data_IF_254625260301
#
_entry.id   IF_254625260301
#
_cell.length_a   1.000
_cell.length_b   1.000
_cell.length_c   1.000
_cell.angle_alpha   90.00
_cell.angle_beta   90.00
_cell.angle_gamma   90.00
#
_symmetry.space_group_name_H-M   'P 1'
#
loop_
_entity.id
_entity.type
_entity.pdbx_description
1 polymer ?
#
# COMPACT_ATOMS: atom_id res chain seq x y z
N UNK A 1 3.62 2.96 -18.13
CA UNK A 1 3.02 4.51 -18.06
C UNK A 1 3.70 5.72 -18.63
N UNK A 2 2.87 6.46 -19.41
CA UNK A 2 3.27 7.58 -20.32
C UNK A 2 2.52 8.54 -19.39
N UNK A 3 3.48 10.02 -19.41
CA UNK A 3 3.01 10.44 -18.12
C UNK A 3 3.91 12.08 -18.42
N UNK A 4 3.63 12.91 -17.76
CA UNK A 4 3.64 14.86 -17.96
C UNK A 4 5.34 14.66 -17.70
N UNK A 5 6.23 15.77 -17.98
CA UNK A 5 7.13 15.76 -17.84
C UNK A 5 7.26 16.53 -16.87
N UNK A 6 8.55 15.90 -15.50
CA UNK A 6 8.84 16.73 -14.32
C UNK A 6 9.27 17.88 -14.48
N UNK A 7 8.86 18.84 -13.38
CA UNK A 7 9.62 20.53 -13.46
C UNK A 7 10.48 20.29 -13.22
N UNK A 8 11.50 21.01 -13.83
CA UNK A 8 13.35 20.77 -13.66
C UNK A 8 13.61 21.14 -12.86
N UNK A 9 13.24 22.09 -11.87
CA UNK A 9 13.43 22.73 -10.46
C UNK A 9 13.42 21.49 -9.35
N UNK A 10 12.97 20.45 -9.78
CA UNK A 10 12.83 19.20 -8.82
C UNK A 10 14.22 18.26 -9.44
N UNK A 11 14.11 18.56 -10.51
CA UNK A 11 14.97 17.21 -10.97
C UNK A 11 16.82 18.16 -10.65
N UNK A 12 16.60 19.15 -10.47
CA UNK A 12 17.97 20.01 -10.61
C UNK A 12 17.92 19.81 -8.79
N UNK A 13 17.18 19.28 -8.08
CA UNK A 13 17.06 18.84 -6.57
C UNK A 13 17.06 17.79 -6.03
N UNK A 14 17.23 16.60 -6.76
CA UNK A 14 17.11 14.99 -6.52
C UNK A 14 18.41 14.93 -5.33
N UNK A 15 19.28 15.16 -5.83
CA UNK A 15 20.04 14.86 -5.08
C UNK A 15 19.89 15.27 -3.63
N UNK A 16 20.11 16.57 -3.44
CA UNK A 16 19.45 16.87 -2.27
C UNK A 16 18.12 16.04 -1.47
N UNK A 17 17.60 15.62 -2.18
CA UNK A 17 16.17 14.73 -1.60
C UNK A 17 16.21 13.77 -1.12
N UNK A 18 17.30 12.46 -1.64
CA UNK A 18 17.28 11.12 -2.21
C UNK A 18 18.54 11.29 -0.90
N UNK A 19 18.54 9.46 -0.26
CA UNK A 19 19.68 9.37 0.73
C UNK A 19 20.62 9.65 -0.10
N UNK A 20 22.05 9.71 0.39
CA UNK A 20 23.33 9.89 -0.06
C UNK A 20 23.75 8.03 0.08
N UNK A 21 23.27 7.52 1.32
CA UNK A 21 23.55 6.20 1.57
C UNK A 21 22.01 5.20 1.48
N UNK A 22 21.85 4.20 0.50
CA UNK A 22 20.45 3.42 0.41
C UNK A 22 20.32 2.62 1.44
N UNK A 23 21.44 2.12 2.71
CA UNK A 23 21.40 1.52 3.82
C UNK A 23 20.24 2.53 4.78
N UNK A 24 19.79 3.58 5.02
CA UNK A 24 19.32 4.72 5.45
C UNK A 24 17.56 4.51 5.09
N UNK A 25 17.06 3.67 3.83
CA UNK A 25 15.97 3.31 3.79
C UNK A 25 15.95 2.42 4.68
N UNK A 26 16.57 1.27 5.01
CA UNK A 26 16.51 0.09 5.66
C UNK A 26 15.89 0.69 7.05
N UNK A 27 15.92 1.89 7.70
CA UNK A 27 15.57 2.48 8.98
C UNK A 27 16.01 1.05 9.94
N UNK A 28 17.75 1.25 9.99
CA UNK A 28 18.44 0.69 10.91
C UNK A 28 18.43 1.10 12.40
N UNK A 29 18.41 0.53 13.44
CA UNK A 29 18.02 1.29 15.12
C UNK A 29 18.91 0.54 15.48
N UNK A 30 19.63 0.37 16.38
CA UNK A 30 19.95 -0.09 18.17
C UNK A 30 19.00 -0.30 18.65
N UNK A 31 19.09 -1.48 19.19
CA UNK A 31 18.24 -2.46 20.16
C UNK A 31 18.97 -1.95 21.88
N UNK A 32 17.92 -2.30 22.36
CA UNK A 32 18.73 -2.35 24.04
C UNK A 32 19.70 -2.98 24.30
N UNK A 33 20.24 -3.67 23.84
CA UNK A 33 21.66 -4.70 23.72
C UNK A 33 22.84 -3.97 23.12
N UNK A 34 22.62 -3.14 22.13
CA UNK A 34 23.61 -2.15 21.35
C UNK A 34 23.36 -2.80 19.92
N UNK A 35 23.11 -3.73 20.17
CA UNK A 35 22.51 -4.32 18.24
C UNK A 35 22.02 -3.65 17.38
N UNK A 36 22.80 -3.91 16.20
CA UNK A 36 21.63 -3.12 15.19
C UNK A 36 20.62 -3.90 14.41
N UNK A 37 19.73 -3.74 14.62
CA UNK A 37 17.94 -4.46 14.05
C UNK A 37 17.65 -3.37 12.94
N UNK A 38 17.28 -4.36 11.81
CA UNK A 38 16.37 -3.38 10.67
C UNK A 38 15.08 -3.39 10.91
N UNK A 39 14.78 -2.22 10.84
CA UNK A 39 12.99 -2.23 11.01
C UNK A 39 12.49 -1.94 10.49
N UNK A 40 13.03 -2.64 8.45
CA UNK A 40 11.85 -2.58 7.29
C UNK A 40 11.66 -4.11 7.44
N UNK A 41 10.32 -4.82 7.16
CA UNK A 41 10.15 -5.92 6.94
C UNK A 41 10.36 -6.42 5.34
N UNK A 42 11.15 -7.31 5.13
CA UNK A 42 11.19 -8.07 3.81
C UNK A 42 10.29 -8.71 3.77
N UNK A 43 9.65 -8.49 2.33
CA UNK A 43 8.34 -9.39 1.90
C UNK A 43 8.77 -9.89 0.69
N UNK A 44 7.87 -10.89 -0.08
CA UNK A 44 7.73 -10.88 -1.74
C UNK A 44 6.88 -9.95 -1.81
N UNK A 45 7.55 -9.28 -3.12
CA UNK A 45 6.75 -8.23 -3.86
C UNK A 45 6.77 -8.84 -5.34
N UNK A 46 5.65 -8.12 -5.61
CA UNK A 46 5.44 -8.19 -7.14
C UNK A 46 5.88 -7.30 -8.02
N UNK A 47 6.07 -6.33 -7.60
CA UNK A 47 6.77 -4.98 -8.30
C UNK A 47 5.72 -4.55 -9.33
N UNK A 48 4.81 -5.24 -10.19
CA UNK A 48 4.28 -4.96 -11.42
C UNK A 48 2.68 -4.80 -10.92
N UNK A 49 2.15 -4.43 -9.76
CA UNK A 49 0.61 -4.80 -9.54
C UNK A 49 -0.11 -3.48 -10.60
N UNK A 50 -0.23 -3.83 -11.45
CA UNK A 50 -1.08 -2.69 -12.64
C UNK A 50 -2.70 -3.03 -12.47
N UNK A 51 -3.50 -2.36 -13.32
CA UNK A 51 -4.57 -3.19 -13.38
C UNK A 51 -4.72 -4.05 -14.56
N UNK A 52 -3.89 -3.97 -15.39
CA UNK A 52 -4.04 -4.74 -16.75
C UNK A 52 -3.45 -6.34 -15.63
N UNK A 53 -2.71 -6.80 -14.84
CA UNK A 53 -2.60 -7.79 -13.58
C UNK A 53 -3.48 -7.99 -12.83
N UNK A 54 -4.34 -7.11 -12.48
CA UNK A 54 -5.86 -7.74 -11.38
C UNK A 54 -6.67 -8.31 -12.06
N UNK A 55 -7.23 -9.91 -12.28
CA UNK A 55 -8.55 -9.87 -12.74
C UNK A 55 -9.71 -9.68 -12.02
N UNK A 56 -9.99 -9.35 -12.71
CA UNK A 56 -11.89 -8.99 -12.16
C UNK A 56 -13.16 -10.04 -12.53
N UNK A 57 -13.78 -10.36 -11.90
CA UNK A 57 -14.94 -11.00 -11.93
C UNK A 57 -16.30 -10.22 -11.66
N UNK A 58 -17.34 -10.63 -12.30
CA UNK A 58 -18.42 -10.22 -11.77
C UNK A 58 -18.92 -10.84 -10.73
N UNK A 59 -19.32 -10.50 -9.58
CA UNK A 59 -20.16 -10.73 -8.36
C UNK A 59 -21.48 -11.02 -9.10
N UNK A 60 -21.58 -12.66 -8.82
CA UNK A 60 -23.25 -13.16 -8.69
C UNK A 60 -24.27 -12.74 -8.04
N UNK A 61 -25.34 -12.17 -8.50
CA UNK A 61 -26.20 -11.66 -7.72
C UNK A 61 -26.58 -12.76 -6.37
N UNK A 62 -25.89 -13.82 -6.01
CA UNK A 62 -25.95 -14.39 -4.52
C UNK A 62 -24.31 -14.17 -4.07
N UNK A 63 -23.49 -13.16 -4.07
CA UNK A 63 -22.04 -13.15 -3.63
C UNK A 63 -21.78 -12.49 -2.54
N UNK A 64 -22.55 -11.02 -2.86
CA UNK A 64 -22.11 -10.14 -2.30
C UNK A 64 -22.49 -10.22 -0.89
N UNK A 65 -23.10 -10.86 -0.44
CA UNK A 65 -23.66 -11.12 0.93
C UNK A 65 -22.95 -11.89 2.19
N UNK A 66 -21.17 -10.63 2.08
CA UNK A 66 -20.22 -11.43 3.37
C UNK A 66 -20.26 -9.84 3.79
N UNK A 67 -21.04 -9.59 5.11
CA UNK A 67 -20.89 -8.52 6.24
C UNK A 67 -21.77 -8.26 6.99
N UNK A 68 -22.13 -8.21 7.81
CA UNK A 68 -23.46 -7.72 8.98
C UNK A 68 -24.56 -7.81 8.77
N UNK A 69 -25.53 -8.35 9.05
CA UNK A 69 -26.67 -8.75 9.39
C UNK A 69 -26.40 -9.60 10.83
N UNK A 70 -26.15 -9.37 12.12
CA UNK A 70 -26.52 -9.97 13.36
C UNK A 70 -28.04 -8.78 13.61
N UNK A 71 -28.96 -9.31 13.61
CA UNK A 71 -30.53 -9.42 13.78
C UNK A 71 -31.80 -9.97 12.78
N UNK A 72 -32.26 -10.20 13.19
CA UNK A 72 -34.06 -10.27 13.09
C UNK A 72 -34.30 -10.85 12.10
N UNK A 73 -35.06 -12.29 11.91
CA UNK A 73 -36.19 -12.83 11.25
C UNK A 73 -37.25 -11.07 10.71
N UNK A 74 -37.78 -11.11 9.23
CA UNK A 74 -38.80 -10.68 8.56
C UNK A 74 -38.74 -11.09 6.85
N UNK A 75 -39.90 -12.55 7.32
CA UNK A 75 -40.78 -13.12 6.09
C UNK A 75 -40.65 -12.52 4.82
N UNK A 76 -40.35 -13.95 4.14
CA UNK A 76 -41.11 -13.58 2.56
C UNK A 76 -42.76 -13.08 1.93
N UNK A 77 -42.54 -12.41 1.88
CA UNK A 77 -43.78 -12.44 0.80
C UNK A 77 -43.93 -11.38 -0.11
N UNK A 78 -44.14 -10.81 -1.21
CA UNK A 78 -44.88 -9.91 -2.23
C UNK A 78 -44.36 -9.23 -3.41
N UNK A 79 -44.96 -10.38 -4.54
CA UNK A 79 -45.32 -9.21 -5.22
C UNK A 79 -44.38 -8.62 -6.37
N UNK A 80 -44.14 -8.68 -7.50
CA UNK A 80 -43.80 -7.89 -8.84
C UNK A 80 -44.59 -7.34 -9.25
N UNK A 81 -44.10 -5.86 -9.72
CA UNK A 81 -44.56 -4.82 -10.67
C UNK A 81 -43.96 -3.75 -10.33
N UNK A 82 -43.19 -2.79 -11.24
CA UNK A 82 -42.93 -3.36 -12.63
C UNK A 82 -42.24 -2.02 -12.64
N UNK A 83 -41.40 -2.07 -14.35
CA UNK A 83 -41.27 -1.04 -14.75
C UNK A 83 -39.49 0.41 -14.28
N UNK A 84 -38.51 -0.26 -14.68
CA UNK A 84 -37.13 0.38 -14.42
C UNK A 84 -36.40 -0.80 -14.70
N UNK A 85 -35.17 -0.41 -15.59
CA UNK A 85 -34.49 -1.58 -15.97
C UNK A 85 -33.48 -1.01 -14.44
N UNK A 86 -33.48 -1.98 -13.70
CA UNK A 86 -32.60 -2.38 -12.40
C UNK A 86 -32.13 -3.75 -12.65
N UNK A 87 -31.13 -3.42 -13.63
CA UNK A 87 -30.04 -3.70 -13.71
C UNK A 87 -29.45 -4.08 -12.83
N UNK A 88 -29.43 -4.89 -11.79
CA UNK A 88 -29.04 -4.56 -10.32
C UNK A 88 -27.26 -4.56 -10.83
N UNK A 89 -26.77 -3.82 -10.03
CA UNK A 89 -25.58 -3.06 -10.40
C UNK A 89 -24.42 -4.55 -9.81
N UNK A 90 -24.02 -4.57 -11.59
CA UNK A 90 -23.25 -5.96 -11.65
C UNK A 90 -21.58 -5.23 -10.56
N UNK A 91 -21.31 -5.53 -9.44
CA UNK A 91 -20.37 -5.06 -8.63
C UNK A 91 -19.33 -6.18 -9.25
N UNK A 92 -18.24 -5.85 -9.41
CA UNK A 92 -16.93 -6.76 -9.86
C UNK A 92 -16.30 -6.71 -8.86
N UNK A 93 -15.53 -7.78 -8.56
CA UNK A 93 -14.54 -8.19 -7.61
C UNK A 93 -13.34 -8.67 -8.07
N UNK A 94 -12.03 -8.30 -7.48
CA UNK A 94 -10.73 -9.18 -7.62
C UNK A 94 -11.40 -10.19 -7.28
N UNK A 95 -10.34 -11.19 -8.36
CA UNK A 95 -10.10 -13.12 -7.83
C UNK A 95 -8.92 -13.15 -8.30
N UNK A 96 -8.17 -12.73 -9.16
CA UNK A 96 -6.60 -13.37 -9.25
C UNK A 96 -5.92 -12.33 -9.75
N UNK A 97 -4.34 -12.28 -9.24
CA UNK A 97 -3.15 -11.55 -9.56
C UNK A 97 -2.44 -12.43 -10.57
N UNK A 98 -2.19 -11.53 -11.47
CA UNK A 98 -1.48 -12.67 -12.61
C UNK A 98 0.26 -11.99 -12.68
N UNK A 99 1.20 -12.51 -13.94
CA UNK A 99 2.16 -12.21 -14.18
C UNK A 99 3.37 -11.63 -12.76
N UNK A 100 4.01 -12.81 -12.61
CA UNK A 100 4.67 -13.07 -11.29
C UNK A 100 5.97 -13.35 -11.35
N UNK A 101 6.23 -12.78 -12.79
CA UNK A 101 7.58 -12.65 -13.47
C UNK A 101 8.69 -12.06 -12.84
N UNK A 102 8.16 -10.55 -12.02
CA UNK A 102 9.55 -9.89 -11.67
C UNK A 102 9.25 -10.14 -10.28
N UNK A 103 8.88 -10.95 -9.94
CA UNK A 103 8.57 -11.42 -8.05
C UNK A 103 10.05 -11.45 -7.61
N UNK A 104 10.23 -10.72 -6.65
CA UNK A 104 11.76 -10.19 -6.05
C UNK A 104 11.25 -10.37 -4.51
N UNK A 105 12.19 -10.03 -3.32
CA UNK A 105 12.39 -9.80 -2.08
C UNK A 105 12.66 -8.73 -2.10
N UNK A 106 11.57 -7.26 -1.12
CA UNK A 106 12.25 -5.94 -1.00
C UNK A 106 11.03 -5.75 0.01
N UNK A 107 11.09 -4.76 -0.04
CA UNK A 107 9.79 -3.61 0.55
C UNK A 107 8.64 -3.47 0.56
N UNK A 108 7.66 -4.21 0.87
CA UNK A 108 6.09 -4.17 0.29
C UNK A 108 5.92 -2.83 0.14
N UNK A 109 6.35 -1.79 0.99
CA UNK A 109 5.93 -0.37 0.47
C UNK A 109 6.12 0.09 -1.63
N UNK A 110 6.87 -0.97 -2.22
CA UNK A 110 7.01 -1.01 -3.54
C UNK A 110 6.19 -1.46 -4.60
N UNK A 111 5.32 -2.80 -3.76
CA UNK A 111 3.71 -2.99 -4.56
C UNK A 111 2.81 -2.38 -3.57
N UNK A 112 2.73 -1.15 -3.26
CA UNK A 112 2.01 -0.35 -2.76
C UNK A 112 1.66 0.73 -4.29
N UNK A 113 3.00 1.13 -4.86
CA UNK A 113 3.37 2.14 -5.83
C UNK A 113 2.02 1.87 -6.82
N UNK A 114 2.51 0.81 -7.79
CA UNK A 114 1.65 0.68 -9.06
C UNK A 114 0.19 0.65 -8.61
N UNK A 115 -0.25 0.06 -7.65
CA UNK A 115 -1.69 -0.10 -6.35
C UNK A 115 -2.52 0.98 -6.67
N UNK A 116 -1.35 2.13 -6.04
CA UNK A 116 -2.24 3.21 -5.61
C UNK A 116 -2.20 4.47 -6.95
N UNK A 117 -1.16 3.94 -7.93
CA UNK A 117 -1.48 4.98 -8.65
C UNK A 117 -1.94 4.26 -10.42
N UNK A 118 -2.09 3.12 -10.59
CA UNK A 118 -2.41 2.44 -11.30
C UNK A 118 -4.05 2.02 -11.60
N UNK A 119 -4.29 1.60 -10.68
CA UNK A 119 -5.39 0.41 -9.58
C UNK A 119 -6.49 1.61 -9.03
N UNK A 120 -6.00 2.47 -8.34
CA UNK A 120 -6.84 3.73 -7.55
C UNK A 120 -6.17 5.04 -7.99
N UNK A 121 -5.76 4.95 -9.26
CA UNK A 121 -5.91 6.18 -9.79
C UNK A 121 -5.43 7.70 -9.33
N UNK A 122 -4.77 7.38 -8.18
CA UNK A 122 -4.23 8.23 -7.22
C UNK A 122 -5.53 8.48 -6.07
N UNK A 123 -6.40 8.16 -5.93
CA UNK A 123 -7.49 8.08 -5.10
C UNK A 123 -7.31 8.07 -3.37
N UNK A 124 -7.53 8.83 -2.88
CA UNK A 124 -6.49 8.91 -1.62
C UNK A 124 -7.96 7.85 -0.85
N UNK A 125 -9.20 8.54 -0.45
CA UNK A 125 -10.12 7.39 0.12
C UNK A 125 -9.95 5.77 0.08
N UNK A 126 -9.73 5.39 -1.47
CA UNK A 126 -9.25 4.12 -1.86
C UNK A 126 -7.69 3.55 -1.12
N UNK A 127 -6.65 4.39 -1.53
CA UNK A 127 -5.48 4.35 -0.49
C UNK A 127 -5.86 4.74 0.92
N UNK A 128 -6.67 5.09 1.49
CA UNK A 128 -7.10 5.39 3.07
C UNK A 128 -8.02 3.73 3.48
N UNK A 129 -9.08 3.17 2.90
CA UNK A 129 -9.42 2.24 2.97
C UNK A 129 -8.51 0.58 2.84
N UNK A 130 -7.71 1.12 1.34
CA UNK A 130 -6.63 -0.42 1.20
C UNK A 130 -5.43 -0.53 2.68
N UNK A 131 -5.29 0.81 3.24
CA UNK A 131 -4.37 0.85 4.38
C UNK A 131 -5.05 0.30 5.55
N UNK A 132 -6.22 0.43 5.65
CA UNK A 132 -6.93 -0.10 6.86
C UNK A 132 -7.46 -1.51 6.99
N UNK A 133 -7.60 -1.74 5.48
CA UNK A 133 -7.55 -3.46 5.26
C UNK A 133 -6.81 -4.12 5.31
N UNK A 134 -5.27 -3.60 4.65
CA UNK A 134 -4.14 -4.31 4.72
C UNK A 134 -3.84 -4.74 5.53
N UNK A 135 -3.89 -3.89 6.99
CA UNK A 135 -3.44 -4.82 8.85
C UNK A 135 -2.08 -5.45 8.82
N UNK A 136 -1.01 -4.90 7.72
CA UNK A 136 -0.01 -5.74 8.19
C UNK A 136 0.66 -4.37 8.05
N UNK A 137 2.12 -4.34 9.23
CA UNK A 137 3.01 -3.26 9.33
C UNK A 137 4.09 -2.90 8.23
N UNK A 138 3.91 -1.99 7.72
CA UNK A 138 5.02 -1.28 6.39
C UNK A 138 6.23 -1.46 7.39
N UNK A 139 6.46 -0.94 8.65
CA UNK A 139 7.56 -0.65 8.99
C UNK A 139 7.33 -1.51 10.76
N UNK A 140 8.12 -2.19 11.21
CA UNK A 140 8.48 -3.26 12.32
C UNK A 140 8.25 -2.04 13.68
N UNK A 141 7.30 -1.71 14.02
CA UNK A 141 7.33 -1.02 15.21
C UNK A 141 8.19 -1.25 16.14
N UNK A 142 9.19 -0.35 16.14
CA UNK A 142 9.81 0.23 17.83
C UNK A 142 8.55 0.83 18.42
N UNK A 143 8.22 1.03 19.47
CA UNK A 143 7.62 2.20 20.32
C UNK A 143 7.39 3.33 20.30
N UNK A 144 6.64 4.09 19.64
CA UNK A 144 7.11 5.87 18.95
C UNK A 144 7.04 6.63 19.98
N UNK A 145 7.38 5.97 21.20
CA UNK A 145 7.28 6.78 23.00
C UNK A 145 8.88 7.17 22.91
N UNK A 146 9.50 6.58 22.51
CA UNK A 146 10.73 7.12 22.23
C UNK A 146 10.35 8.24 21.09
N UNK A 147 10.14 9.55 21.12
CA UNK A 147 10.49 10.52 20.52
C UNK A 147 11.96 10.19 19.88
N UNK A 148 11.62 10.08 18.91
CA UNK A 148 12.87 10.41 17.65
C UNK A 148 12.97 11.45 17.73
N UNK A 149 13.95 12.03 18.40
CA UNK A 149 14.36 13.64 19.08
C UNK A 149 15.21 13.96 17.34
N UNK A 150 13.52 14.61 16.81
CA UNK A 150 14.03 15.91 16.09
C UNK A 150 14.08 15.09 14.57
N UNK A 151 12.90 15.59 13.55
CA UNK A 151 13.33 16.18 12.05
C UNK A 151 13.97 15.14 11.37
N UNK A 152 13.77 13.44 11.40
CA UNK A 152 14.42 12.71 10.68
C UNK A 152 12.93 11.82 9.44
N UNK A 153 13.47 12.71 8.53
CA UNK A 153 12.89 11.96 7.41
C UNK A 153 12.82 10.41 6.76
N UNK A 154 13.87 9.71 7.48
CA UNK A 154 14.25 8.42 7.09
C UNK A 154 13.20 7.36 7.90
N UNK A 155 12.51 8.14 8.74
CA UNK A 155 11.49 7.32 9.31
C UNK A 155 10.14 7.41 8.60
N UNK A 156 10.35 8.27 7.79
CA UNK A 156 8.70 8.30 7.27
C UNK A 156 8.09 7.76 6.02
N UNK A 157 6.92 7.05 5.90
CA UNK A 157 7.01 6.09 4.75
C UNK A 157 6.46 6.48 3.88
N UNK A 158 6.28 8.30 3.78
CA UNK A 158 5.85 8.83 2.92
C UNK A 158 7.16 8.95 2.22
N UNK A 159 8.14 9.68 2.66
CA UNK A 159 9.86 10.09 2.25
C UNK A 159 10.24 8.16 1.59
N UNK A 160 9.93 7.26 1.99
CA UNK A 160 10.43 6.05 1.73
C UNK A 160 9.27 5.93 0.29
N UNK A 161 8.67 6.00 -0.16
CA UNK A 161 7.55 5.49 -0.88
C UNK A 161 7.94 6.47 -1.79
N UNK A 162 8.46 7.78 -1.89
CA UNK A 162 8.96 8.98 -2.99
C UNK A 162 9.71 8.47 -3.17
N UNK A 163 10.93 8.45 -2.40
CA UNK A 163 12.00 7.84 -2.28
C UNK A 163 12.36 6.58 -3.71
N UNK A 164 11.49 5.64 -3.54
CA UNK A 164 11.00 4.90 -4.58
C UNK A 164 10.48 4.72 -5.71
N UNK A 165 9.60 5.87 -5.72
CA UNK A 165 8.95 6.61 -7.12
C UNK A 165 9.81 6.93 -7.94
N UNK A 166 10.86 7.99 -7.46
CA UNK A 166 11.98 8.76 -7.97
C UNK A 166 12.93 7.35 -8.51
N UNK A 167 13.61 6.69 -7.84
CA UNK A 167 14.59 5.57 -8.45
C UNK A 167 13.46 4.56 -9.18
N UNK A 168 12.17 4.38 -9.42
CA UNK A 168 11.70 3.30 -10.22
C UNK A 168 12.51 3.31 -11.42
N UNK A 169 12.31 1.96 -11.85
CA UNK A 169 13.14 1.63 -12.65
C UNK A 169 12.08 2.01 -14.12
N UNK A 170 10.14 1.95 -13.79
CA UNK A 170 9.74 2.55 -14.63
C UNK A 170 9.13 3.96 -14.17
N UNK A 171 8.43 4.60 -15.51
CA UNK A 171 8.16 6.55 -15.11
C UNK A 171 6.91 6.49 -14.97
N UNK A 172 7.10 6.05 -13.39
CA UNK A 172 6.09 6.55 -12.00
C UNK A 172 6.00 8.04 -11.75
N UNK A 173 6.92 8.92 -11.74
CA UNK A 173 7.35 9.99 -11.73
C UNK A 173 6.28 10.95 -12.73
N UNK A 174 6.84 10.29 -13.72
CA UNK A 174 5.61 10.70 -15.30
C UNK A 174 3.90 10.52 -14.49
N UNK A 175 3.42 8.99 -13.97
CA UNK A 175 1.95 8.97 -14.35
C UNK A 175 1.91 10.11 -12.72
N UNK A 176 2.46 10.16 -11.73
CA UNK A 176 2.36 11.18 -10.44
C UNK A 176 1.61 12.73 -10.83
N UNK A 177 2.82 13.29 -11.70
CA UNK A 177 2.84 14.33 -12.60
C UNK A 177 1.36 14.48 -13.80
N UNK A 178 1.12 13.44 -14.18
CA UNK A 178 -0.30 13.46 -14.76
C UNK A 178 -1.39 13.04 -14.21
N UNK A 179 -1.41 12.91 -13.07
CA UNK A 179 -2.92 12.24 -11.87
C UNK A 179 -2.98 13.64 -10.92
N UNK A 180 -1.84 14.36 -11.20
CA UNK A 180 -2.22 15.89 -9.86
C UNK A 180 -1.43 17.09 -10.33
N UNK A 181 -2.21 17.73 -11.57
CA UNK A 181 -1.88 19.22 -12.49
C UNK A 181 -1.73 20.00 -11.51
N UNK A 182 -1.75 20.17 -9.81
CA UNK A 182 -1.11 21.18 -8.69
C UNK A 182 0.31 20.83 -8.90
N UNK A 183 1.16 19.00 -9.16
CA UNK A 183 2.38 19.52 -8.78
C UNK A 183 3.22 20.00 -10.09
N UNK A 184 2.49 20.26 -11.26
CA UNK A 184 3.41 21.01 -12.40
C UNK A 184 4.29 22.08 -11.95
N UNK A 185 3.51 22.56 -10.66
CA UNK A 185 4.15 24.13 -10.34
C UNK A 185 4.46 23.92 -8.95
N UNK A 186 5.21 22.43 -8.61
CA UNK A 186 5.90 22.49 -7.19
C UNK A 186 7.21 22.44 -7.75
N UNK A 187 8.06 23.34 -6.42
CA UNK A 187 9.45 23.39 -5.79
C UNK A 187 10.03 22.60 -5.49
N UNK A 188 9.79 21.61 -4.46
CA UNK A 188 10.52 20.88 -3.41
C UNK A 188 9.75 19.39 -3.68
N UNK A 189 10.56 18.44 -3.12
CA UNK A 189 10.15 17.08 -3.45
C UNK A 189 9.03 16.72 -2.15
N UNK A 190 9.45 17.61 -1.08
CA UNK A 190 8.76 17.37 0.03
C UNK A 190 7.36 17.59 -0.16
N UNK A 191 6.89 18.82 -1.22
CA UNK A 191 5.70 19.44 -1.54
C UNK A 191 5.08 17.92 -2.02
N UNK A 192 5.40 17.42 -3.22
CA UNK A 192 5.49 15.99 -4.26
C UNK A 192 5.08 15.08 -3.32
N UNK A 193 5.83 14.57 -2.36
CA UNK A 193 5.58 14.12 -1.04
C UNK A 193 4.57 14.02 -0.58
N UNK A 194 4.43 14.95 -0.11
CA UNK A 194 3.35 15.60 1.39
C UNK A 194 1.73 15.21 0.21
N UNK A 195 1.34 15.85 -1.05
CA UNK A 195 0.35 15.67 -1.75
C UNK A 195 0.01 13.96 -2.24
N UNK A 196 1.23 13.61 -2.32
CA UNK A 196 1.18 11.94 -2.92
C UNK A 196 0.74 11.15 -1.94
N UNK A 197 1.73 11.08 -1.21
CA UNK A 197 1.82 9.80 0.03
C UNK A 197 1.83 10.51 1.36
N UNK A 198 1.57 11.48 1.68
CA UNK A 198 1.14 12.22 2.98
C UNK A 198 0.86 11.43 3.83
N UNK A 199 -0.65 10.62 3.60
CA UNK A 199 -1.38 9.93 4.21
C UNK A 199 -1.08 8.54 4.56
N UNK A 200 0.32 8.16 4.09
CA UNK A 200 1.11 6.82 4.38
C UNK A 200 1.69 7.26 6.23
N UNK A 201 1.63 8.25 6.34
CA UNK A 201 2.54 8.81 7.95
C UNK A 201 1.23 8.51 8.60
N UNK A 202 0.14 8.34 8.61
CA UNK A 202 -1.11 8.23 9.17
C UNK A 202 -0.73 6.46 9.78
N UNK A 203 -0.40 5.73 8.53
CA UNK A 203 -0.28 4.29 8.90
C UNK A 203 0.22 4.00 10.16
N UNK A 204 -0.28 3.21 10.70
CA UNK A 204 0.21 2.69 12.10
C UNK A 204 0.20 1.04 12.16
N UNK A 205 -0.11 -0.01 11.17
CA UNK A 205 -0.19 -1.36 11.13
C UNK A 205 -0.86 -2.04 11.92
N UNK A 206 -1.31 -3.04 12.32
CA UNK A 206 -2.40 -3.73 12.64
C UNK A 206 -1.60 -3.75 14.44
N UNK A 207 -1.92 -3.25 15.62
CA UNK A 207 -1.74 -2.85 17.03
C UNK A 207 -1.59 -4.68 17.31
N UNK A 208 -0.94 -5.29 17.55
CA UNK A 208 -0.50 -5.97 18.29
C UNK A 208 1.23 -7.31 17.31
N UNK A 209 1.15 -6.97 16.75
CA UNK A 209 2.69 -7.43 15.40
C UNK A 209 3.86 -7.38 16.31
N UNK A 210 4.18 -6.78 17.18
CA UNK A 210 5.21 -6.71 18.30
C UNK A 210 5.76 -8.27 18.64
N UNK A 211 5.24 -8.74 18.48
CA UNK A 211 5.73 -10.46 18.81
C UNK A 211 5.19 -11.05 17.50
N UNK A 212 6.02 -10.77 16.68
CA UNK A 212 6.53 -12.31 15.36
C UNK A 212 6.80 -13.35 15.74
N UNK A 213 7.04 -13.72 16.51
CA UNK A 213 7.07 -15.31 16.96
C UNK A 213 5.82 -15.83 16.62
N UNK A 214 4.17 -15.66 17.36
CA UNK A 214 3.60 -15.98 17.46
C UNK A 214 2.71 -16.18 15.83
N UNK A 215 2.62 -15.37 15.15
CA UNK A 215 2.60 -15.68 13.97
C UNK A 215 3.17 -16.81 12.74
N UNK A 216 4.06 -16.46 13.03
CA UNK A 216 4.94 -17.74 12.54
C UNK A 216 4.59 -19.27 12.91
N UNK A 217 4.03 -19.17 14.31
CA UNK A 217 3.84 -20.73 14.93
C UNK A 217 2.49 -21.05 14.29
N UNK A 218 1.36 -19.74 13.80
CA UNK A 218 0.61 -20.43 13.52
C UNK A 218 0.52 -21.00 12.04
N UNK A 219 1.70 -20.55 11.48
CA UNK A 219 1.54 -21.46 9.86
C UNK A 219 2.23 -22.56 9.40
N UNK A 220 2.89 -22.92 10.64
CA UNK A 220 3.26 -24.71 10.51
C UNK A 220 2.26 -25.46 10.68
N UNK A 221 2.05 -26.28 9.25
CA UNK A 221 1.23 -27.46 8.85
C UNK A 221 1.04 -27.92 10.22
N UNK A 222 0.30 -29.02 10.48
CA UNK A 222 0.34 -29.41 12.02
C UNK A 222 0.31 -30.93 11.38
N UNK A 223 1.14 -31.53 11.17
CA UNK A 223 1.45 -33.11 10.61
C UNK A 223 0.65 -33.69 11.51
N UNK A 224 -0.51 -34.59 10.55
CA UNK A 224 -1.15 -35.56 10.79
C UNK A 224 -0.76 -36.70 12.14
N UNK A 225 -0.62 -36.59 13.16
CA UNK A 225 -0.42 -37.52 14.11
C UNK A 225 -1.23 -38.94 13.62
N UNK A 226 -0.17 -40.09 13.07
CA UNK A 226 -0.52 -41.23 12.71
C UNK A 226 -0.63 -41.77 13.97
N UNK A 227 -1.69 -42.76 14.36
CA UNK A 227 -1.97 -44.04 15.20
C UNK A 227 -2.38 -43.80 16.94
#
# INVERSE_FOLDING_TARGET
MRGDPIPSTLIEKVNEYIPDDFYKLLYIFEDENGLNKVGKLCSWIHSDIMDDNVHMEPCGVHSCLIGNTNGTDLVNNGLVNGNGDSAGSKSWRPNHILDFSDLSIGDPIYDLIPIYLDIFRGDRSLLEQFLKSYKLPLVRGVSQNESVKGGDKFGRLSYHAMCYCILHDDNVLGAIFSLWDELKTAKTWEEVEQVVWGELNNYKGFPGSSSSSAFLSSLEPTTPTTL
#
